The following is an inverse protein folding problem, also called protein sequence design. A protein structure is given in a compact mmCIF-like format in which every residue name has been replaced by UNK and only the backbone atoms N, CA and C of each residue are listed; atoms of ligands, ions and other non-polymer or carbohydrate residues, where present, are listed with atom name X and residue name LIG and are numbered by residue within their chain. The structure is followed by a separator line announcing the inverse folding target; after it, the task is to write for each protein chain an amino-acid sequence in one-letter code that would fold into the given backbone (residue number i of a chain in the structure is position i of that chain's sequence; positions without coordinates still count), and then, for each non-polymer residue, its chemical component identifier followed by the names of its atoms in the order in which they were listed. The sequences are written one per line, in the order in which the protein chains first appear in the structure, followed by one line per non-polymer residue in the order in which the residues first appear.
data_IF_447033502140
#
_entry.id   IF_447033502140
#
_cell.length_a   1.000
_cell.length_b   1.000
_cell.length_c   1.000
_cell.angle_alpha   90.00
_cell.angle_beta   90.00
_cell.angle_gamma   90.00
#
_symmetry.space_group_name_H-M   'P 1'
#
loop_
_entity.id
_entity.type
_entity.pdbx_description
1 polymer ?
#
# COMPACT_ATOMS: atom_id res chain seq x y z
N UNK A 1 -47.04 20.89 11.08
CA UNK A 1 -46.38 19.59 11.59
C UNK A 1 -45.85 18.56 10.89
N UNK A 2 -44.84 18.88 9.91
CA UNK A 2 -44.93 17.29 8.96
C UNK A 2 -44.15 16.58 9.53
N UNK A 3 -44.99 14.93 9.01
CA UNK A 3 -44.80 14.07 9.96
C UNK A 3 -43.25 13.50 8.78
N UNK A 4 -42.07 13.64 9.59
CA UNK A 4 -41.39 12.90 8.45
C UNK A 4 -41.42 11.15 8.38
N UNK A 5 -41.76 10.67 7.57
CA UNK A 5 -41.48 9.12 7.38
C UNK A 5 -39.99 8.60 7.84
N UNK A 6 -40.27 7.30 8.40
CA UNK A 6 -39.23 6.86 9.33
C UNK A 6 -38.56 5.63 7.58
N UNK A 7 -37.61 6.56 7.01
CA UNK A 7 -37.20 5.95 6.06
C UNK A 7 -36.51 4.43 6.84
N UNK A 8 -36.99 3.36 6.04
CA UNK A 8 -36.37 2.14 6.13
C UNK A 8 -34.87 2.35 6.37
N UNK A 9 -33.94 1.41 7.47
CA UNK A 9 -32.71 1.15 7.05
C UNK A 9 -32.37 1.15 5.42
N UNK A 10 -31.64 1.91 4.59
CA UNK A 10 -31.76 0.47 3.89
C UNK A 10 -30.41 -0.39 3.73
N UNK A 11 -30.96 -1.71 3.72
CA UNK A 11 -30.70 -3.00 4.37
C UNK A 11 -28.87 -3.03 3.42
N UNK A 12 -28.13 -2.48 4.29
CA UNK A 12 -26.95 -2.69 3.58
C UNK A 12 -26.84 -4.75 3.01
N UNK A 13 -26.77 -4.63 1.57
CA UNK A 13 -26.45 -6.21 1.79
C UNK A 13 -25.44 -6.67 2.05
N UNK A 14 -24.69 -6.55 2.78
CA UNK A 14 -23.51 -6.79 3.04
C UNK A 14 -23.64 -6.82 4.34
N UNK A 15 -24.71 -6.30 5.40
CA UNK A 15 -24.60 -6.28 6.73
C UNK A 15 -24.74 -7.68 7.14
N UNK A 16 -25.89 -8.93 6.86
CA UNK A 16 -25.80 -10.05 7.48
C UNK A 16 -24.54 -11.02 7.23
N UNK A 17 -23.63 -11.05 5.89
CA UNK A 17 -22.23 -11.27 6.29
C UNK A 17 -21.42 -10.66 6.94
N UNK A 18 -21.56 -9.06 7.48
CA UNK A 18 -20.88 -8.96 8.03
C UNK A 18 -20.74 -9.06 9.54
N UNK A 19 -22.36 -9.27 9.80
CA UNK A 19 -22.86 -9.51 11.42
C UNK A 19 -22.50 -10.71 11.82
N UNK A 20 -22.49 -12.19 10.84
CA UNK A 20 -21.83 -13.42 10.57
C UNK A 20 -20.63 -13.42 11.58
N UNK A 21 -19.64 -12.77 10.63
CA UNK A 21 -18.35 -12.92 10.62
C UNK A 21 -17.66 -12.03 12.17
N UNK A 22 -18.45 -10.84 12.53
CA UNK A 22 -17.86 -10.46 13.78
C UNK A 22 -18.62 -11.32 15.14
N UNK A 23 -19.39 -12.45 14.99
CA UNK A 23 -19.64 -13.29 15.99
C UNK A 23 -18.48 -14.49 15.75
N UNK A 24 -17.87 -14.34 15.13
CA UNK A 24 -16.82 -15.77 15.23
C UNK A 24 -15.40 -15.33 16.02
N UNK A 25 -14.83 -16.02 16.24
CA UNK A 25 -13.50 -15.64 16.96
C UNK A 25 -12.45 -14.45 15.97
N UNK A 26 -12.37 -13.66 16.57
CA UNK A 26 -11.59 -12.61 16.10
C UNK A 26 -10.05 -13.07 15.44
N UNK A 27 -9.97 -12.94 14.11
CA UNK A 27 -9.00 -12.57 12.96
C UNK A 27 -8.85 -11.44 12.90
N UNK A 28 -7.29 -10.71 12.35
CA UNK A 28 -6.94 -9.98 11.99
C UNK A 28 -7.45 -9.46 11.01
N UNK A 29 -7.54 -10.07 9.61
CA UNK A 29 -7.90 -9.87 8.60
C UNK A 29 -8.50 -11.13 8.09
N UNK A 30 -9.90 -10.99 7.59
CA UNK A 30 -10.46 -12.20 7.21
C UNK A 30 -11.33 -11.97 5.88
N UNK A 31 -11.29 -13.32 5.09
CA UNK A 31 -11.92 -12.73 3.64
C UNK A 31 -13.35 -13.09 4.10
N UNK A 32 -14.30 -12.50 3.35
CA UNK A 32 -15.99 -13.02 3.90
C UNK A 32 -16.42 -13.00 2.22
N UNK A 33 -16.36 -14.63 1.80
CA UNK A 33 -16.82 -14.62 0.33
C UNK A 33 -18.05 -14.39 0.37
N UNK A 34 -18.67 -13.69 -0.76
CA UNK A 34 -20.16 -13.37 -1.14
C UNK A 34 -20.62 -14.30 -1.93
N UNK A 35 -22.26 -14.42 -2.24
CA UNK A 35 -22.62 -15.66 -3.15
C UNK A 35 -22.35 -15.66 -4.52
N UNK A 36 -22.13 -14.68 -5.07
CA UNK A 36 -22.01 -13.86 -6.79
C UNK A 36 -20.05 -14.72 -6.68
N UNK A 37 -19.20 -15.22 -5.90
CA UNK A 37 -18.20 -15.50 -6.29
C UNK A 37 -16.89 -14.02 -5.98
N UNK A 38 -17.47 -12.83 -5.56
CA UNK A 38 -16.90 -11.87 -4.99
C UNK A 38 -16.67 -11.97 -3.50
N UNK A 39 -15.86 -11.65 -2.89
CA UNK A 39 -15.26 -11.54 -1.50
C UNK A 39 -15.29 -9.85 -1.18
N UNK A 40 -15.33 -10.09 0.31
CA UNK A 40 -14.84 -8.60 0.85
C UNK A 40 -13.79 -8.75 1.95
N UNK A 41 -13.39 -8.28 2.53
CA UNK A 41 -12.33 -8.19 3.54
C UNK A 41 -12.43 -7.42 4.94
N UNK A 42 -12.68 -8.36 5.61
CA UNK A 42 -13.09 -7.60 7.29
C UNK A 42 -11.90 -7.37 8.13
N UNK A 43 -11.12 -6.92 8.15
CA UNK A 43 -10.13 -6.35 9.01
C UNK A 43 -10.42 -6.07 10.58
N UNK A 44 -9.78 -6.56 11.26
CA UNK A 44 -10.04 -6.34 13.08
C UNK A 44 -9.18 -6.36 13.82
N UNK A 45 -8.97 -5.19 15.02
CA UNK A 45 -8.19 -4.89 15.66
C UNK A 45 -7.90 -6.14 16.43
N UNK A 46 -5.93 -6.54 16.31
CA UNK A 46 -5.75 -7.83 17.44
C UNK A 46 -5.55 -7.03 18.34
N UNK A 47 -5.89 -8.07 19.56
CA UNK A 47 -5.55 -7.82 21.10
C UNK A 47 -3.76 -7.78 21.32
N UNK A 48 -3.07 -6.41 20.97
CA UNK A 48 -1.56 -6.84 21.30
C UNK A 48 -0.79 -6.80 22.32
N UNK A 49 -0.77 -8.24 22.58
CA UNK A 49 0.27 -8.20 23.17
C UNK A 49 1.25 -7.46 23.04
N UNK A 50 1.74 -6.75 24.66
CA UNK A 50 3.17 -5.93 24.98
C UNK A 50 4.31 -5.82 23.42
N UNK A 51 4.64 -6.73 23.36
CA UNK A 51 5.53 -7.15 22.17
C UNK A 51 5.07 -6.18 20.62
N UNK A 52 3.81 -6.41 20.66
CA UNK A 52 3.09 -6.22 18.88
C UNK A 52 2.69 -4.74 19.39
N UNK A 53 2.23 -4.30 20.49
CA UNK A 53 2.04 -3.01 20.93
C UNK A 53 3.74 -1.91 20.33
N UNK A 54 4.61 -2.38 20.98
CA UNK A 54 5.91 -1.76 20.65
C UNK A 54 6.30 -1.23 19.53
N UNK A 55 5.93 -2.59 18.91
CA UNK A 55 6.34 -3.19 17.02
C UNK A 55 4.95 -2.38 15.97
N UNK A 56 3.88 -2.17 16.21
CA UNK A 56 3.05 -2.10 15.78
C UNK A 56 2.27 -0.48 15.98
N UNK A 57 2.07 -0.13 17.06
CA UNK A 57 1.66 0.66 17.87
C UNK A 57 0.38 0.27 18.43
N UNK A 58 -0.43 1.54 18.16
CA UNK A 58 -1.88 1.31 18.26
C UNK A 58 -2.67 1.08 17.49
N UNK A 59 -3.07 -0.01 17.55
CA UNK A 59 -4.00 -0.32 16.61
C UNK A 59 -5.59 -0.09 16.31
N UNK A 60 -5.81 0.35 17.01
CA UNK A 60 -7.23 0.81 17.36
C UNK A 60 -6.98 2.53 16.37
N UNK A 61 -6.03 2.93 16.57
CA UNK A 61 -5.62 4.42 15.93
C UNK A 61 -4.99 4.05 14.36
N UNK A 62 -4.47 2.63 14.36
CA UNK A 62 -3.95 2.88 12.63
C UNK A 62 -5.42 2.24 12.32
N UNK A 63 -6.24 1.45 12.46
CA UNK A 63 -7.25 1.20 11.90
C UNK A 63 -8.45 2.41 11.62
N UNK A 64 -8.59 3.19 12.92
CA UNK A 64 -9.07 4.29 12.61
C UNK A 64 -8.40 5.66 11.43
N UNK A 65 -7.09 5.65 11.50
CA UNK A 65 -6.70 6.46 10.05
C UNK A 65 -7.06 5.86 9.09
N UNK A 66 -6.86 3.99 8.83
CA UNK A 66 -7.36 3.61 6.95
C UNK A 66 -8.63 3.86 7.14
N UNK A 67 -9.71 3.87 7.76
CA UNK A 67 -11.52 4.01 7.36
C UNK A 67 -11.20 5.60 7.13
N UNK A 68 -10.72 6.72 7.93
CA UNK A 68 -10.73 7.77 7.04
C UNK A 68 -9.95 8.18 6.38
N UNK A 69 -8.83 7.58 5.69
CA UNK A 69 -8.14 7.49 4.40
C UNK A 69 -9.38 6.88 3.44
N UNK A 70 -9.68 5.64 3.20
CA UNK A 70 -10.38 5.32 2.65
C UNK A 70 -11.38 6.35 2.57
N UNK A 71 -12.59 6.87 3.14
CA UNK A 71 -13.20 7.60 3.23
C UNK A 71 -12.92 8.75 2.33
N UNK A 72 -12.16 9.52 2.98
CA UNK A 72 -11.44 11.16 2.44
C UNK A 72 -11.38 10.36 0.74
N UNK A 73 -10.20 9.72 0.79
CA UNK A 73 -9.95 9.55 -0.60
C UNK A 73 -10.38 8.78 -1.44
N UNK A 74 -11.49 7.97 -1.48
CA UNK A 74 -12.68 7.37 -2.04
C UNK A 74 -13.33 8.40 -2.17
N UNK A 75 -13.62 9.25 -1.80
CA UNK A 75 -14.62 10.59 -1.82
C UNK A 75 -13.88 11.25 -3.12
N UNK A 76 -12.78 11.62 -2.68
CA UNK A 76 -12.27 12.30 -4.09
C UNK A 76 -11.47 11.80 -5.24
N UNK A 77 -12.01 10.54 -5.63
CA UNK A 77 -11.41 9.84 -6.61
C UNK A 77 -10.46 9.06 -6.91
N UNK A 78 -9.58 8.61 -5.94
CA UNK A 78 -8.40 8.88 -5.60
C UNK A 78 -8.50 6.65 -5.82
N UNK A 79 -7.54 6.31 -6.12
CA UNK A 79 -7.33 4.94 -6.53
C UNK A 79 -6.94 3.99 -5.15
N UNK A 80 -8.02 4.02 -4.10
CA UNK A 80 -7.87 3.29 -2.85
C UNK A 80 -9.12 2.38 -2.99
N UNK A 81 -8.72 1.56 -2.15
CA UNK A 81 -9.88 0.53 -1.71
C UNK A 81 -11.11 0.55 -1.28
N UNK A 82 -12.65 0.18 -2.25
CA UNK A 82 -13.72 1.24 -2.16
C UNK A 82 -13.82 0.70 -0.23
N UNK A 83 -14.74 1.52 0.92
CA UNK A 83 -15.20 0.78 2.25
C UNK A 83 -16.45 0.79 2.03
N UNK A 84 -16.79 -1.15 2.72
CA UNK A 84 -18.04 -0.90 2.82
C UNK A 84 -19.00 -0.17 4.13
N UNK A 85 -17.82 -1.00 5.13
CA UNK A 85 -18.34 -0.73 6.42
C UNK A 85 -17.24 -0.51 7.58
N UNK A 86 -17.11 0.51 8.39
CA UNK A 86 -16.45 0.30 9.39
C UNK A 86 -16.91 0.74 10.72
N UNK A 87 -16.29 0.25 12.07
CA UNK A 87 -17.05 0.59 13.38
C UNK A 87 -14.88 1.43 14.37
N UNK A 88 -15.54 1.20 15.02
CA UNK A 88 -13.78 2.24 16.15
C UNK A 88 -12.49 0.68 15.73
N UNK A 89 -13.11 -0.90 15.75
CA UNK A 89 -12.50 -1.89 16.08
C UNK A 89 -12.33 -2.89 14.56
N UNK A 90 -13.14 -2.31 13.95
CA UNK A 90 -13.10 -3.01 12.40
C UNK A 90 -13.60 -2.48 10.91
N UNK A 91 -12.84 -3.03 10.24
CA UNK A 91 -13.09 -2.07 9.14
C UNK A 91 -13.39 -3.59 7.92
N UNK A 92 -14.35 -3.08 6.94
CA UNK A 92 -14.57 -4.15 6.07
C UNK A 92 -14.27 -3.32 4.30
N UNK A 93 -14.03 -3.91 3.68
CA UNK A 93 -13.55 -3.21 2.35
C UNK A 93 -13.74 -4.70 1.22
N UNK A 94 -13.97 -3.82 -0.33
CA UNK A 94 -14.48 -4.70 -1.09
C UNK A 94 -13.23 -5.66 -1.42
N UNK A 95 -13.16 -6.49 -2.16
CA UNK A 95 -11.87 -6.78 -2.67
C UNK A 95 -11.42 -5.91 -3.38
N UNK A 96 -9.75 -5.85 -3.82
CA UNK A 96 -9.17 -5.50 -4.69
C UNK A 96 -7.95 -6.10 -5.99
N UNK A 97 -8.22 -7.19 -5.34
CA UNK A 97 -7.51 -8.13 -6.68
C UNK A 97 -6.19 -8.43 -6.35
N UNK A 98 -5.34 -9.08 -6.97
CA UNK A 98 -4.46 -9.77 -6.50
C UNK A 98 -2.85 -8.35 -6.25
N UNK A 99 -2.44 -8.40 -4.82
CA UNK A 99 -1.47 -7.43 -4.93
C UNK A 99 0.10 -7.62 -5.74
N UNK A 100 0.87 -6.40 -5.93
CA UNK A 100 1.49 -6.76 -6.86
C UNK A 100 2.70 -7.83 -6.37
N UNK A 101 2.75 -7.67 -4.87
CA UNK A 101 4.00 -9.43 -4.95
C UNK A 101 3.72 -10.54 -5.63
N UNK A 102 2.27 -10.66 -5.17
CA UNK A 102 1.88 -12.33 -5.44
C UNK A 102 1.59 -12.26 -7.42
N UNK A 103 1.47 -11.43 -8.31
CA UNK A 103 1.34 -11.15 -9.32
C UNK A 103 2.91 -10.97 -9.71
N UNK A 104 3.88 -10.71 -9.03
CA UNK A 104 5.15 -10.83 -9.32
C UNK A 104 6.17 -12.12 -9.39
N UNK A 105 5.09 -13.06 -8.61
CA UNK A 105 5.94 -14.38 -8.26
C UNK A 105 4.98 -15.89 -8.78
N UNK A 106 3.64 -15.28 -9.02
CA UNK A 106 2.74 -16.19 -9.50
C UNK A 106 3.57 -16.50 -11.15
N UNK A 107 3.31 -17.91 -11.06
CA UNK A 107 4.28 -18.58 -12.59
C UNK A 107 2.91 -18.36 -13.71
N UNK A 108 1.86 -18.69 -13.23
CA UNK A 108 0.99 -18.33 -14.30
C UNK A 108 0.54 -16.94 -14.96
N UNK A 109 1.29 -16.04 -14.25
CA UNK A 109 0.89 -14.66 -14.55
C UNK A 109 1.33 -14.12 -15.65
N UNK A 110 1.31 -14.10 -16.98
CA UNK A 110 2.35 -13.96 -17.69
C UNK A 110 2.97 -12.18 -17.99
N UNK A 111 3.68 -12.23 -18.89
CA UNK A 111 4.80 -11.44 -18.47
C UNK A 111 3.95 -9.98 -19.33
N UNK A 112 3.37 -9.61 -19.76
CA UNK A 112 2.48 -8.71 -20.62
C UNK A 112 1.35 -7.89 -18.73
N UNK A 113 0.98 -9.26 -18.63
CA UNK A 113 -0.15 -8.81 -17.53
C UNK A 113 0.82 -8.20 -16.31
N UNK A 114 1.64 -8.55 -15.92
CA UNK A 114 2.58 -8.57 -15.00
C UNK A 114 3.33 -6.65 -15.16
N UNK A 115 3.63 -6.77 -16.39
CA UNK A 115 4.03 -5.15 -16.71
C UNK A 115 3.21 -4.21 -16.24
N UNK A 116 1.49 -4.42 -17.29
CA UNK A 116 0.33 -3.76 -17.22
C UNK A 116 0.25 -3.46 -15.87
N UNK A 117 0.34 -4.49 -15.00
CA UNK A 117 -0.05 -4.34 -12.96
C UNK A 117 0.99 -3.17 -12.80
N UNK A 118 2.16 -3.58 -13.04
CA UNK A 118 3.25 -2.36 -12.43
C UNK A 118 2.87 -1.19 -13.18
N UNK A 119 2.83 -0.83 -14.38
CA UNK A 119 2.54 0.18 -15.20
C UNK A 119 1.20 1.02 -14.68
N UNK A 120 0.12 0.48 -14.35
CA UNK A 120 -1.29 0.65 -13.46
C UNK A 120 -0.24 1.35 -12.11
N UNK A 121 0.56 0.72 -11.80
CA UNK A 121 0.64 1.10 -10.65
C UNK A 121 1.49 2.28 -10.49
N UNK A 122 2.23 2.37 -10.99
CA UNK A 122 2.58 3.66 -11.30
C UNK A 122 2.48 4.99 -11.64
N UNK A 123 1.18 4.57 -12.28
CA UNK A 123 0.74 5.82 -13.33
C UNK A 123 -1.05 5.91 -11.02
N UNK A 124 -0.88 5.37 -11.03
CA UNK A 124 -2.15 5.52 -9.46
C UNK A 124 -1.06 6.21 -8.57
N UNK A 125 -0.45 5.75 -8.22
CA UNK A 125 1.49 6.39 -7.51
C UNK A 125 1.03 7.70 -7.63
N UNK A 126 1.53 7.81 -9.13
CA UNK A 126 1.64 9.55 -9.53
C UNK A 126 0.21 10.61 -9.31
N UNK A 127 -1.12 9.20 -9.68
CA UNK A 127 -2.25 10.15 -9.46
C UNK A 127 -2.18 10.70 -7.78
N UNK A 128 -1.92 9.73 -6.40
CA UNK A 128 -2.13 9.95 -5.59
C UNK A 128 -1.01 11.37 -5.21
N UNK A 129 0.21 11.41 -5.72
CA UNK A 129 1.11 12.27 -5.50
C UNK A 129 0.90 13.63 -6.18
N UNK A 130 -0.01 13.75 -7.44
CA UNK A 130 -0.38 15.03 -7.99
C UNK A 130 -1.54 15.55 -7.11
N UNK A 131 -2.21 14.41 -6.50
CA UNK A 131 -3.67 15.38 -5.47
C UNK A 131 -2.76 15.60 -4.23
N UNK A 132 -1.44 15.78 -4.30
CA UNK A 132 -0.78 16.30 -2.59
C UNK A 132 -0.84 15.28 -1.75
N UNK A 133 -1.31 13.76 -1.78
CA UNK A 133 -1.37 13.24 -1.07
C UNK A 133 -0.44 12.04 -0.73
N UNK A 134 0.28 11.78 0.24
CA UNK A 134 1.43 10.02 0.32
C UNK A 134 0.74 9.13 0.42
N UNK A 135 0.84 7.65 -0.15
CA UNK A 135 0.34 6.69 1.08
C UNK A 135 1.24 6.27 2.34
N UNK A 136 2.38 6.59 2.38
CA UNK A 136 3.66 6.79 3.40
C UNK A 136 4.36 5.73 3.75
N UNK A 137 3.81 4.41 2.95
CA UNK A 137 4.20 2.87 2.57
C UNK A 137 3.57 2.18 1.38
N UNK A 138 4.23 2.96 0.09
CA UNK A 138 3.97 2.24 -0.75
C UNK A 138 4.21 1.00 -0.96
N UNK A 139 4.22 -0.20 -0.42
CA UNK A 139 5.37 -1.40 -0.60
C UNK A 139 4.07 -2.13 -2.12
N UNK A 140 4.74 -3.23 -2.64
CA UNK A 140 4.23 -4.27 -3.71
C UNK A 140 2.91 -4.89 -2.57
N UNK A 141 2.71 -5.10 -1.50
CA UNK A 141 1.71 -5.32 -0.91
C UNK A 141 0.64 -4.45 -0.54
N UNK A 142 0.47 -3.59 -0.54
CA UNK A 142 -0.23 -2.74 0.09
C UNK A 142 -0.97 -1.77 -1.45
N UNK A 143 -0.48 -2.77 -3.10
CA UNK A 143 -1.29 -2.15 -4.29
C UNK A 143 -1.40 -3.55 -4.76
N UNK A 144 -2.93 -3.06 -4.80
CA UNK A 144 -3.68 -4.32 -5.43
C UNK A 144 -3.87 -3.88 -6.93
N UNK A 145 -4.24 -5.10 -8.22
CA UNK A 145 -4.93 -4.99 -9.42
C UNK A 145 -5.82 -6.35 -9.40
N UNK A 146 -7.26 -5.36 -9.99
CA UNK A 146 -8.12 -6.64 -10.35
C UNK A 146 -8.02 -6.82 -12.14
N UNK A 147 -7.16 -6.50 -12.83
CA UNK A 147 -7.08 -6.60 -14.13
C UNK A 147 -7.22 -5.13 -15.26
N UNK A 148 -7.86 -4.80 -14.10
CA UNK A 148 -8.27 -3.35 -15.11
C UNK A 148 -7.69 -2.06 -13.98
N UNK A 149 -7.88 -1.51 -12.95
CA UNK A 149 -7.74 -0.82 -12.36
C UNK A 149 -7.00 -1.28 -10.66
N UNK A 150 -5.91 -0.56 -10.74
CA UNK A 150 -5.15 -0.29 -9.46
C UNK A 150 -5.41 0.30 -8.25
N UNK A 151 -5.84 -0.65 -6.67
CA UNK A 151 -5.91 0.31 -5.88
C UNK A 151 -5.38 0.07 -4.50
N UNK A 152 -4.82 1.06 -3.90
CA UNK A 152 -3.89 1.04 -2.54
C UNK A 152 -5.19 0.41 -1.51
N UNK A 153 -4.10 -0.27 -0.63
CA UNK A 153 -4.94 -0.57 0.87
C UNK A 153 -3.68 -0.30 1.73
N UNK A 154 -4.11 -0.88 3.30
CA UNK A 154 -3.17 -0.30 4.27
C UNK A 154 -2.94 1.40 4.64
N UNK A 155 -3.84 1.76 4.26
CA UNK A 155 -4.07 3.17 4.32
C UNK A 155 -3.65 4.17 5.65
N UNK A 156 -3.44 3.20 6.67
CA UNK A 156 -3.03 3.53 8.06
C UNK A 156 -1.74 4.78 8.38
N UNK A 157 -0.70 4.98 6.97
CA UNK A 157 0.25 5.97 7.16
C UNK A 157 -0.16 7.06 5.95
N UNK A 158 -1.40 6.84 5.27
CA UNK A 158 -1.78 8.01 4.41
C UNK A 158 -1.97 9.46 5.25
N UNK A 159 -0.82 10.05 4.46
CA UNK A 159 -1.39 12.05 4.97
C UNK A 159 -1.46 12.94 3.91
N UNK A 160 -2.58 13.22 4.20
CA UNK A 160 -3.40 14.44 2.73
C UNK A 160 -2.34 15.36 3.22
N UNK A 161 -1.83 16.51 2.86
CA UNK A 161 -1.37 17.47 3.25
C UNK A 161 0.71 17.77 2.99
N UNK A 162 0.84 16.34 3.19
CA UNK A 162 1.86 16.07 3.02
C UNK A 162 2.76 16.69 1.55
N UNK A 163 2.83 17.54 1.12
CA UNK A 163 2.79 17.94 -0.26
C UNK A 163 4.27 18.60 -0.68
N UNK A 164 5.43 18.02 -0.09
CA UNK A 164 6.65 17.97 -0.24
C UNK A 164 7.02 17.16 -0.91
N UNK A 165 8.11 17.55 -1.77
CA UNK A 165 8.90 16.22 -3.06
C UNK A 165 9.16 15.04 -1.93
N UNK A 166 10.01 15.76 -0.77
CA UNK A 166 10.78 14.79 0.13
C UNK A 166 9.74 13.42 0.42
N UNK A 167 8.63 14.13 0.45
CA UNK A 167 7.63 12.36 0.83
C UNK A 167 7.16 11.84 -0.27
N UNK A 168 7.14 12.64 -1.45
CA UNK A 168 6.31 11.33 -2.39
C UNK A 168 7.71 11.01 -2.93
N UNK A 169 9.14 11.28 -2.52
CA UNK A 169 10.33 10.71 -2.87
C UNK A 169 10.34 9.36 -2.32
N UNK A 170 10.41 9.65 -0.59
CA UNK A 170 9.84 8.38 -0.14
C UNK A 170 9.06 7.55 -0.35
N UNK A 171 7.81 7.72 -0.60
CA UNK A 171 6.86 6.98 -1.41
C UNK A 171 7.83 5.65 -2.29
N UNK A 172 8.23 6.49 -3.25
CA UNK A 172 8.56 5.83 -4.27
C UNK A 172 9.95 4.85 -3.53
N UNK A 173 11.13 5.76 -3.20
CA UNK A 173 11.86 4.93 -2.70
C UNK A 173 11.60 3.74 -1.66
N UNK A 174 10.39 4.05 -1.00
CA UNK A 174 9.75 2.33 -0.08
C UNK A 174 9.35 1.68 -1.32
N UNK A 175 8.27 1.90 -2.32
CA UNK A 175 8.29 1.04 -3.64
C UNK A 175 9.14 0.14 -4.34
N UNK A 176 10.76 1.15 -5.01
CA UNK A 176 11.58 0.03 -5.65
C UNK A 176 12.11 -0.51 -4.70
N UNK A 177 12.44 -0.43 -3.17
CA UNK A 177 13.13 -1.13 -2.16
C UNK A 177 12.34 -2.11 -2.45
N UNK A 178 10.72 -2.06 -2.08
CA UNK A 178 9.49 -3.08 -1.38
C UNK A 178 9.82 -4.34 -2.90
N UNK A 179 10.13 -3.60 -4.37
CA UNK A 179 10.30 -4.47 -5.56
C UNK A 179 11.47 -5.09 -5.37
N UNK A 180 12.62 -4.47 -5.38
CA UNK A 180 14.11 -5.16 -5.23
C UNK A 180 13.94 -6.49 -4.02
N UNK A 181 13.21 -6.39 -3.03
CA UNK A 181 13.38 -6.90 -1.81
C UNK A 181 12.50 -8.05 -2.08
N UNK A 182 11.56 -8.32 -2.45
CA UNK A 182 10.53 -9.34 -3.04
C UNK A 182 11.25 -10.20 -4.17
N UNK A 183 11.42 -9.38 -5.19
CA UNK A 183 12.34 -10.13 -6.19
C UNK A 183 13.78 -9.01 -6.69
N UNK A 184 14.94 -9.90 -6.77
CA UNK A 184 16.41 -8.90 -7.11
C UNK A 184 16.13 -8.86 -8.66
N UNK A 185 15.49 -9.23 -9.53
CA UNK A 185 15.74 -9.74 -10.84
C UNK A 185 13.97 -9.12 -11.63
N UNK A 186 13.65 -8.36 -10.68
CA UNK A 186 12.24 -7.44 -11.47
C UNK A 186 12.30 -6.11 -11.83
N UNK A 187 13.43 -5.91 -13.00
CA UNK A 187 14.02 -4.74 -13.16
C UNK A 187 13.13 -4.24 -14.14
N UNK A 188 12.58 -5.08 -15.14
CA UNK A 188 11.68 -4.82 -15.94
C UNK A 188 10.04 -4.88 -15.54
N UNK A 189 9.67 -5.31 -14.85
CA UNK A 189 8.61 -4.67 -13.96
C UNK A 189 8.40 -3.61 -13.26
N UNK A 190 9.87 -3.17 -12.37
CA UNK A 190 9.84 -1.99 -11.93
C UNK A 190 10.19 -0.68 -12.88
N UNK A 191 10.78 -1.44 -13.89
CA UNK A 191 10.84 -0.50 -15.29
C UNK A 191 9.74 0.28 -16.00
N UNK A 192 8.58 -0.63 -15.98
CA UNK A 192 7.22 -0.12 -16.26
C UNK A 192 6.45 0.82 -15.55
N UNK A 193 6.71 0.49 -14.07
CA UNK A 193 6.03 1.17 -13.43
C UNK A 193 6.73 2.48 -13.10
N UNK A 194 7.67 2.58 -12.84
CA UNK A 194 8.84 3.63 -12.94
C UNK A 194 8.79 5.07 -14.48
N UNK A 195 8.47 4.56 -15.71
CA UNK A 195 8.11 5.04 -16.71
C UNK A 195 6.98 5.57 -16.50
N UNK A 196 5.82 4.73 -16.29
CA UNK A 196 4.49 5.10 -16.04
C UNK A 196 4.51 6.47 -14.61
N UNK A 197 5.06 6.15 -13.83
CA UNK A 197 4.63 6.92 -12.48
C UNK A 197 5.65 8.66 -13.29
N UNK A 198 6.81 8.37 -13.56
CA UNK A 198 7.43 9.40 -14.40
C UNK A 198 7.05 10.34 -15.01
N UNK A 199 6.01 9.72 -15.95
CA UNK A 199 5.16 10.28 -17.37
C UNK A 199 4.48 11.38 -16.72
N UNK A 200 3.58 11.25 -15.50
CA UNK A 200 2.76 11.50 -14.44
C UNK A 200 3.10 12.54 -13.28
N UNK A 201 3.92 12.14 -13.05
CA UNK A 201 4.66 12.76 -11.29
C UNK A 201 4.39 14.41 -11.32
N UNK A 202 4.79 14.61 -10.31
CA UNK A 202 4.74 16.14 -9.56
C UNK A 202 6.58 16.33 -10.68
N UNK A 203 6.40 17.56 -10.49
CA UNK A 203 7.36 18.38 -10.94
C UNK A 203 8.61 18.56 -10.06
N UNK A 204 10.02 17.79 -10.24
CA UNK A 204 10.94 17.67 -9.60
C UNK A 204 10.74 16.36 -8.57
N UNK A 205 9.81 15.75 -8.47
CA UNK A 205 9.90 14.32 -7.62
C UNK A 205 11.11 13.81 -7.82
N UNK A 206 11.41 13.51 -8.81
CA UNK A 206 12.28 12.49 -9.57
C UNK A 206 13.79 12.92 -8.98
N UNK A 207 14.06 14.27 -9.24
CA UNK A 207 15.10 14.99 -8.30
C UNK A 207 15.56 15.26 -6.83
N UNK A 208 13.84 14.63 -6.58
CA UNK A 208 14.32 14.58 -4.83
C UNK A 208 14.67 12.94 -4.53
N UNK A 209 13.89 12.13 -5.43
CA UNK A 209 14.18 10.68 -5.06
C UNK A 209 15.93 10.04 -5.24
N UNK A 210 16.24 11.19 -6.00
CA UNK A 210 17.61 10.84 -6.67
C UNK A 210 18.48 11.49 -5.83
N UNK A 211 18.38 12.64 -4.92
CA UNK A 211 19.18 13.55 -3.79
C UNK A 211 19.09 12.54 -2.51
N UNK A 212 17.68 12.04 -2.26
CA UNK A 212 17.57 11.23 -1.44
C UNK A 212 17.95 9.85 -1.39
N UNK A 213 18.06 9.71 -2.19
CA UNK A 213 19.03 8.09 -2.51
C UNK A 213 20.63 7.89 -2.88
N UNK A 214 21.12 9.52 -3.00
CA UNK A 214 22.29 9.86 -2.97
C UNK A 214 22.98 9.86 -1.48
N UNK A 215 21.94 11.01 -0.66
CA UNK A 215 22.28 11.25 1.07
C UNK A 215 21.96 9.46 1.68
N UNK A 216 21.17 8.72 1.44
CA UNK A 216 21.00 7.33 2.04
C UNK A 216 22.64 6.19 1.46
N UNK A 217 22.99 6.74 0.10
CA UNK A 217 24.04 6.06 -0.25
C UNK A 217 25.38 6.52 0.47
N UNK A 218 25.55 7.59 1.09
CA UNK A 218 26.88 7.87 1.75
C UNK A 218 26.59 7.49 2.88
N UNK A 219 25.69 7.24 3.89
CA UNK A 219 25.96 6.67 5.21
C UNK A 219 26.03 4.83 5.13
N UNK A 220 25.25 4.18 4.10
CA UNK A 220 25.28 2.82 3.58
C UNK A 220 26.93 2.15 4.10
N UNK A 221 28.11 2.86 3.90
CA UNK A 221 29.27 2.14 4.74
C UNK A 221 29.05 1.87 6.01
N UNK A 222 28.59 3.37 6.71
CA UNK A 222 28.26 2.97 8.28
C UNK A 222 27.61 2.30 8.67
N UNK A 223 26.49 1.81 7.76
CA UNK A 223 25.28 1.19 8.54
C UNK A 223 26.15 -0.46 8.08
N UNK A 224 26.68 -0.75 6.91
CA UNK A 224 27.25 -1.95 6.70
C UNK A 224 28.37 -2.18 8.01
N UNK A 225 29.48 -1.67 8.57
CA UNK A 225 30.51 -1.55 9.22
C UNK A 225 29.57 -1.80 10.95
N UNK A 226 28.36 -1.24 11.15
CA UNK A 226 28.05 -1.88 12.39
C UNK A 226 27.16 -3.20 12.06
N UNK A 227 26.54 -3.83 10.66
CA UNK A 227 26.53 -5.47 10.62
C UNK A 227 27.36 -6.45 11.11
N UNK A 228 28.60 -5.84 10.55
CA UNK A 228 29.98 -6.79 10.70
C UNK A 228 30.32 -6.61 12.25
N UNK A 229 30.27 -5.71 12.94
CA UNK A 229 30.50 -5.76 14.49
C UNK A 229 28.93 -6.75 15.17
N UNK A 230 27.86 -6.57 15.09
CA UNK A 230 26.22 -7.19 15.35
C UNK A 230 26.24 -8.93 15.07
N UNK A 231 27.37 -9.03 14.21
CA UNK A 231 27.44 -10.66 13.64
C UNK A 231 25.94 -11.13 13.65
N UNK A 232 24.75 -10.69 12.85
CA UNK A 232 23.57 -10.53 12.51
C UNK A 232 23.18 -10.93 11.03
N UNK A 233 22.78 -12.20 10.77
CA UNK A 233 22.74 -12.10 8.82
C UNK A 233 21.56 -11.27 8.38
N UNK A 234 21.70 -10.64 7.73
CA UNK A 234 21.06 -9.40 6.96
C UNK A 234 19.88 -9.54 6.47
N UNK A 235 18.67 -9.23 7.17
CA UNK A 235 17.83 -9.61 6.48
C UNK A 235 17.78 -9.10 5.22
N UNK A 236 16.72 -9.78 4.43
CA UNK A 236 16.43 -9.11 2.57
C UNK A 236 16.37 -7.96 2.80
N UNK A 237 15.50 -7.16 3.55
CA UNK A 237 15.34 -5.58 3.19
C UNK A 237 15.93 -5.00 3.43
N UNK A 238 17.52 -5.78 4.32
CA UNK A 238 18.96 -4.84 4.62
C UNK A 238 19.71 -5.15 3.35
N UNK A 239 19.50 -6.55 2.21
CA UNK A 239 20.42 -6.48 1.46
C UNK A 239 19.48 -5.87 0.26
N UNK A 240 18.48 -5.62 0.18
CA UNK A 240 17.62 -5.08 -1.05
C UNK A 240 18.00 -3.70 -1.10
N UNK A 241 18.41 -2.54 0.25
CA UNK A 241 19.09 -1.39 0.18
C UNK A 241 20.00 -0.91 -0.90
N UNK A 242 20.89 -1.33 -0.93
CA UNK A 242 21.72 -1.23 -1.85
C UNK A 242 21.79 -1.02 -3.12
N UNK A 243 20.64 -2.33 -3.61
CA UNK A 243 19.93 -2.63 -4.92
C UNK A 243 19.34 -1.37 -5.22
N UNK A 244 18.34 -0.86 -4.41
CA UNK A 244 17.15 0.17 -4.64
C UNK A 244 18.04 1.63 -4.99
N UNK A 245 19.56 1.93 -4.16
CA UNK A 245 19.35 3.19 -4.19
C UNK A 245 21.01 2.99 -5.70
N UNK A 246 21.43 2.22 -5.81
CA UNK A 246 21.56 1.83 -7.30
C UNK A 246 20.96 1.75 -8.55
N UNK A 247 19.92 1.53 -8.43
CA UNK A 247 18.96 1.33 -9.57
C UNK A 247 18.38 2.90 -9.61
N UNK A 248 18.18 3.58 -8.47
CA UNK A 248 17.79 4.76 -8.94
C UNK A 248 19.08 5.69 -9.28
N UNK A 249 19.94 5.49 -8.60
CA UNK A 249 21.27 6.09 -9.68
C UNK A 249 21.59 6.13 -10.66
N UNK A 250 21.63 4.89 -11.23
CA UNK A 250 21.83 3.79 -12.56
C UNK A 250 20.82 4.61 -13.91
N UNK A 251 19.42 4.65 -12.93
CA UNK A 251 18.31 5.30 -14.01
C UNK A 251 18.28 6.72 -14.72
N UNK A 252 18.75 7.30 -15.62
CA UNK A 252 18.66 7.93 -16.33
C UNK A 252 17.00 8.94 -16.82
N UNK A 253 16.64 9.73 -16.60
CA UNK A 253 15.38 10.42 -16.72
C UNK A 253 14.69 9.98 -18.21
#
# INVERSE_FOLDING_TARGET
MSQIDPAAPSADPFAPVIAAALCETPVRVKPLPLPDGDQLWLKRVEDATHRNWQRKGDMRRLLRREREACVALGAAGLPVVALVDGHTDWLVTRDAGANLRHLLRAADTCARERQAAFAAAGEALARLHRAGVTHGRPTMRSICWDGTTVRFISLSRTAMRRRRKRHFALDVLIFIHSCLCADRSAHEALGAALTAYLAHAPEGTWGAVRRMALLAAMVAPAAAAVKLVARRPASRELMALPLALAYVSARRR
#
